data_IF_422967378646
#
_entry.id   IF_422967378646
#
_cell.length_a   1.000
_cell.length_b   1.000
_cell.length_c   1.000
_cell.angle_alpha   90.00
_cell.angle_beta   90.00
_cell.angle_gamma   90.00
#
_symmetry.space_group_name_H-M   'P 1'
#
loop_
_entity.id
_entity.type
_entity.pdbx_description
1 polymer ?
#
# COMPACT_ATOMS: atom_id res chain seq x y z
N UNK A 1 51.64 3.09 37.97
CA UNK A 1 50.55 4.13 37.97
C UNK A 1 49.57 3.17 37.69
N UNK A 2 48.19 2.94 38.27
CA UNK A 2 47.45 1.92 37.93
C UNK A 2 45.67 2.45 38.27
N UNK A 3 45.04 2.97 37.14
CA UNK A 3 44.04 3.67 36.76
C UNK A 3 43.03 2.73 37.32
N UNK A 4 41.82 2.97 37.84
CA UNK A 4 40.55 2.10 38.51
C UNK A 4 39.64 2.76 37.14
N UNK A 5 38.83 1.88 36.30
CA UNK A 5 37.86 2.07 35.90
C UNK A 5 36.84 1.61 36.73
N UNK A 6 35.58 2.59 36.99
CA UNK A 6 34.23 2.36 37.87
C UNK A 6 33.85 1.55 36.44
N UNK A 7 33.59 0.79 36.63
CA UNK A 7 31.83 0.31 35.68
C UNK A 7 30.61 0.76 36.64
N UNK A 8 29.76 1.27 36.05
CA UNK A 8 28.33 2.05 36.79
C UNK A 8 27.30 1.22 35.72
N UNK A 9 27.00 -0.15 36.44
CA UNK A 9 25.68 -0.82 36.17
C UNK A 9 24.40 -0.04 36.29
N UNK A 10 24.25 0.57 35.15
CA UNK A 10 22.69 0.74 34.77
C UNK A 10 21.67 -0.52 34.89
N UNK A 11 20.85 -0.57 35.93
CA UNK A 11 19.68 -1.33 36.21
C UNK A 11 18.65 -0.57 35.66
N UNK A 12 18.39 -1.12 34.61
CA UNK A 12 16.87 -0.79 33.65
C UNK A 12 16.30 -1.77 34.31
N UNK A 13 15.04 -1.13 35.84
CA UNK A 13 13.99 -1.12 35.77
C UNK A 13 12.83 -1.87 34.22
N UNK A 14 12.88 -2.69 34.04
CA UNK A 14 12.29 -3.50 33.15
C UNK A 14 10.67 -2.85 34.11
N UNK A 15 9.50 -2.19 33.49
CA UNK A 15 8.48 -2.27 34.34
C UNK A 15 7.72 -2.99 33.73
N UNK A 16 7.55 -4.46 33.61
CA UNK A 16 6.90 -5.28 33.63
C UNK A 16 5.06 -4.72 33.64
N UNK A 17 4.67 -4.18 32.60
CA UNK A 17 3.20 -4.02 32.14
C UNK A 17 2.38 -4.82 32.42
N UNK A 18 1.47 -5.25 33.65
CA UNK A 18 0.74 -5.94 34.30
C UNK A 18 0.07 -6.42 32.73
N UNK A 19 -0.22 -7.40 31.96
CA UNK A 19 -1.04 -7.59 31.36
C UNK A 19 -2.39 -7.43 31.49
N UNK A 20 -2.85 -6.04 31.04
CA UNK A 20 -4.22 -6.11 31.03
C UNK A 20 -4.52 -7.39 29.89
N UNK A 21 -5.45 -8.16 30.17
CA UNK A 21 -5.95 -9.08 29.39
C UNK A 21 -6.43 -8.93 28.16
N UNK A 22 -5.01 -8.72 27.30
CA UNK A 22 -5.41 -7.84 25.57
C UNK A 22 -6.69 -8.35 25.50
N UNK A 23 -8.03 -7.54 25.36
CA UNK A 23 -8.80 -8.14 24.04
C UNK A 23 -8.34 -7.82 22.74
N UNK A 24 -8.52 -9.34 21.98
CA UNK A 24 -7.97 -9.36 21.23
C UNK A 24 -9.00 -8.97 19.62
N UNK A 25 -8.61 -7.51 19.09
CA UNK A 25 -9.06 -6.65 18.30
C UNK A 25 -9.20 -7.75 16.93
N UNK A 26 -9.03 -8.20 16.47
CA UNK A 26 -8.62 -9.10 15.21
C UNK A 26 -9.61 -10.24 15.60
N UNK A 27 -10.01 -10.68 16.47
CA UNK A 27 -10.98 -11.81 16.55
C UNK A 27 -12.34 -10.76 16.91
N UNK A 28 -12.17 -10.04 17.71
CA UNK A 28 -13.69 -9.54 17.76
C UNK A 28 -13.58 -7.91 18.03
N UNK A 29 -13.13 -7.44 16.73
CA UNK A 29 -12.94 -5.86 16.21
C UNK A 29 -14.79 -4.85 16.65
N UNK A 30 -15.50 -5.15 17.07
CA UNK A 30 -16.75 -5.17 17.54
C UNK A 30 -16.89 -4.13 18.82
N UNK A 31 -16.01 -4.67 20.10
CA UNK A 31 -15.81 -4.58 21.06
C UNK A 31 -15.31 -3.28 21.51
N UNK A 32 -15.87 -2.58 22.36
CA UNK A 32 -15.94 -0.65 22.39
C UNK A 32 -14.22 -0.95 22.83
N UNK A 33 -13.32 -1.83 23.74
CA UNK A 33 -12.02 -1.48 23.82
C UNK A 33 -10.80 -1.06 22.93
N UNK A 34 -11.39 -1.84 21.26
CA UNK A 34 -10.89 -1.87 20.08
C UNK A 34 -10.60 -0.14 19.95
N UNK A 35 -11.77 0.86 20.18
CA UNK A 35 -11.12 1.91 19.43
C UNK A 35 -9.87 2.52 19.39
N UNK A 36 -9.15 2.55 20.41
CA UNK A 36 -7.55 2.80 20.10
C UNK A 36 -6.49 1.69 19.46
N UNK A 37 -7.13 0.65 19.29
CA UNK A 37 -6.21 -0.35 18.31
C UNK A 37 -5.72 0.33 17.28
N UNK A 38 -4.68 0.53 17.06
CA UNK A 38 -3.75 0.32 15.35
C UNK A 38 -3.24 -0.59 14.95
N UNK A 39 -3.71 -0.90 13.58
CA UNK A 39 -2.55 -2.21 13.15
C UNK A 39 -1.16 -1.93 12.97
N UNK A 40 -0.78 -3.04 13.27
CA UNK A 40 0.58 -2.23 13.26
C UNK A 40 1.50 -2.84 12.13
N UNK A 41 2.14 -1.62 11.85
CA UNK A 41 2.74 -1.38 10.37
C UNK A 41 3.40 -2.61 10.26
N UNK A 42 4.06 -3.30 10.96
CA UNK A 42 5.00 -4.45 10.50
C UNK A 42 4.21 -5.46 9.98
N UNK A 43 3.10 -5.55 10.74
CA UNK A 43 2.02 -6.39 9.97
C UNK A 43 1.47 -6.30 8.55
N UNK A 44 1.59 -4.78 8.51
CA UNK A 44 0.95 -4.44 7.26
C UNK A 44 1.80 -4.91 6.28
N UNK A 45 3.24 -4.72 6.54
CA UNK A 45 4.38 -4.89 5.52
C UNK A 45 4.95 -6.38 5.41
N UNK A 46 4.46 -6.99 6.09
CA UNK A 46 4.07 -8.52 6.24
C UNK A 46 3.03 -9.23 5.00
N UNK A 47 1.56 -8.23 5.37
CA UNK A 47 0.43 -8.55 4.68
C UNK A 47 0.97 -7.94 2.78
N UNK A 48 1.30 -7.02 2.93
CA UNK A 48 1.67 -5.82 1.23
C UNK A 48 2.75 -6.77 1.14
N UNK A 49 3.86 -7.70 1.29
CA UNK A 49 4.97 -8.75 1.24
C UNK A 49 3.81 -10.04 0.40
N UNK A 50 3.38 -10.43 1.07
CA UNK A 50 2.76 -11.80 1.10
C UNK A 50 1.62 -11.38 -0.43
N UNK A 51 1.00 -9.80 -0.86
CA UNK A 51 -0.02 -9.74 -1.41
C UNK A 51 1.18 -9.60 -3.07
N UNK A 52 1.83 -9.18 -2.84
CA UNK A 52 2.66 -8.68 -4.01
C UNK A 52 3.46 -9.73 -4.54
N UNK A 53 3.58 -10.70 -3.55
CA UNK A 53 4.74 -12.08 -4.33
C UNK A 53 3.85 -12.29 -5.66
N UNK A 54 4.60 -12.30 -6.50
CA UNK A 54 4.18 -12.61 -8.08
C UNK A 54 2.45 -12.06 -8.34
N UNK A 55 2.10 -10.95 -8.04
CA UNK A 55 0.88 -10.06 -8.11
C UNK A 55 1.49 -8.67 -8.55
N UNK A 56 1.35 -8.34 -10.15
CA UNK A 56 1.20 -7.25 -10.51
C UNK A 56 0.17 -5.83 -10.25
N UNK A 57 0.10 -5.32 -9.58
CA UNK A 57 -1.04 -4.02 -9.18
C UNK A 57 -0.84 -2.26 -8.52
N UNK A 58 -1.42 -1.81 -8.80
CA UNK A 58 -0.78 -0.16 -8.86
C UNK A 58 -0.54 -0.36 -6.83
N UNK A 59 -0.91 -0.86 -6.19
CA UNK A 59 -0.70 -0.66 -4.67
C UNK A 59 0.64 -1.53 -4.28
N UNK A 60 1.02 -2.28 -4.94
CA UNK A 60 2.47 -3.16 -5.20
C UNK A 60 3.22 -2.46 -5.78
N UNK A 61 2.88 -1.92 -6.82
CA UNK A 61 4.42 -0.66 -7.97
C UNK A 61 4.45 0.34 -6.45
N UNK A 62 3.77 0.63 -5.93
CA UNK A 62 3.73 2.10 -4.67
C UNK A 62 4.25 1.29 -3.51
N UNK A 63 4.24 0.11 -3.09
CA UNK A 63 5.16 -0.46 -2.30
C UNK A 63 6.61 -0.62 -2.51
N UNK A 64 6.49 -1.36 -3.62
CA UNK A 64 8.04 -1.36 -3.90
C UNK A 64 8.75 -0.16 -4.00
N UNK A 65 8.34 0.76 -4.83
CA UNK A 65 8.65 2.20 -4.90
C UNK A 65 9.23 3.20 -3.43
N UNK A 66 8.04 3.02 -2.76
CA UNK A 66 8.19 3.06 -0.67
C UNK A 66 9.16 2.28 -0.10
N UNK A 67 9.47 0.60 -0.48
CA UNK A 67 10.64 0.03 0.67
C UNK A 67 11.85 0.07 -0.56
N UNK A 68 12.04 0.85 -1.24
CA UNK A 68 13.22 0.97 -2.17
C UNK A 68 13.42 1.93 -2.25
N UNK A 69 12.78 2.82 -1.06
CA UNK A 69 13.44 4.87 -0.38
C UNK A 69 13.49 5.21 -2.11
N UNK A 70 12.81 5.18 -3.22
CA UNK A 70 12.62 6.25 -4.14
C UNK A 70 11.80 7.25 -3.45
N UNK A 71 10.49 7.47 -2.83
CA UNK A 71 9.96 8.15 -2.31
C UNK A 71 11.04 9.07 -0.88
N UNK A 72 11.20 9.79 -0.98
CA UNK A 72 11.72 10.26 0.14
C UNK A 72 10.79 11.21 1.02
N UNK A 73 11.30 11.31 2.06
CA UNK A 73 10.66 12.21 3.22
C UNK A 73 9.04 11.35 3.68
N UNK A 74 8.05 11.80 4.77
CA UNK A 74 7.09 11.58 5.12
C UNK A 74 6.11 11.69 4.23
N UNK A 75 5.78 10.89 3.16
CA UNK A 75 4.72 10.98 2.36
C UNK A 75 3.91 9.55 2.40
N UNK A 76 2.74 9.84 2.49
CA UNK A 76 1.50 9.66 3.25
C UNK A 76 1.15 8.55 1.93
N UNK A 77 1.63 8.50 0.66
CA UNK A 77 1.26 7.44 0.36
C UNK A 77 2.71 5.87 0.18
N UNK A 78 3.48 6.30 1.40
CA UNK A 78 4.29 5.11 1.96
C UNK A 78 3.86 5.07 3.29
N UNK A 79 2.50 5.09 3.71
CA UNK A 79 1.87 4.50 4.76
C UNK A 79 1.38 3.13 4.40
N UNK A 80 1.83 1.98 4.95
CA UNK A 80 1.89 0.97 4.64
C UNK A 80 0.22 0.16 4.54
N UNK A 81 -0.07 0.92 5.74
CA UNK A 81 -2.03 0.86 6.28
C UNK A 81 -2.89 0.90 5.41
N UNK A 82 -2.57 2.79 4.68
CA UNK A 82 -2.88 3.25 3.59
C UNK A 82 -2.80 2.08 1.91
N UNK A 83 -1.37 1.82 1.69
CA UNK A 83 -1.43 0.85 0.60
C UNK A 83 -2.19 -0.64 0.55
N UNK A 84 -2.02 -1.42 2.26
CA UNK A 84 -2.70 -2.51 2.34
C UNK A 84 -3.71 -2.67 2.00
N UNK A 85 -4.91 -1.22 2.45
CA UNK A 85 -6.42 -0.97 2.43
C UNK A 85 -6.78 -1.16 0.85
N UNK A 86 -5.26 -0.35 0.13
CA UNK A 86 -5.50 -0.14 -0.99
C UNK A 86 -5.86 -1.68 -1.90
N UNK A 87 -4.70 -1.75 -1.69
CA UNK A 87 -4.50 -3.43 -1.71
C UNK A 87 -5.30 -4.25 -1.89
N UNK A 88 -6.17 -4.32 -0.65
CA UNK A 88 -7.37 -5.30 -0.49
C UNK A 88 -8.73 -4.92 -1.13
N UNK A 89 -8.58 -3.22 -1.44
CA UNK A 89 -9.87 -2.92 -1.82
C UNK A 89 -9.81 -2.74 -3.21
N UNK A 90 -8.51 -3.76 -3.87
CA UNK A 90 -8.38 -3.82 -5.84
C UNK A 90 -9.38 -4.82 -5.78
N UNK A 91 -9.95 -5.03 -6.74
CA UNK A 91 -10.92 -6.21 -7.26
C UNK A 91 -10.15 -7.46 -7.75
N UNK A 92 -8.76 -6.94 -8.14
CA UNK A 92 -8.08 -7.97 -9.16
C UNK A 92 -7.24 -8.52 -8.14
N UNK A 93 -7.22 -7.88 -6.66
CA UNK A 93 -6.96 -8.60 -5.69
C UNK A 93 -7.54 -9.44 -4.62
N UNK A 94 -8.49 -8.61 -4.45
CA UNK A 94 -9.67 -9.48 -3.91
C UNK A 94 -10.21 -10.83 -4.42
N UNK A 95 -10.12 -11.39 -5.39
CA UNK A 95 -10.79 -11.80 -5.90
C UNK A 95 -10.08 -13.58 -6.02
N UNK A 96 -9.05 -13.14 -6.07
CA UNK A 96 -7.66 -14.23 -6.41
C UNK A 96 -7.35 -15.07 -4.87
N UNK A 97 -7.00 -16.34 -4.59
CA UNK A 97 -6.61 -17.49 -3.87
C UNK A 97 -5.38 -16.60 -3.02
N UNK A 98 -4.73 -15.47 -3.12
CA UNK A 98 -3.99 -14.79 -2.25
C UNK A 98 -3.89 -14.14 -1.16
N UNK A 99 -5.24 -14.00 -0.84
CA UNK A 99 -5.81 -13.14 0.74
C UNK A 99 -5.72 -13.35 1.75
N UNK A 100 -4.54 -13.77 1.49
CA UNK A 100 -3.73 -14.57 3.11
C UNK A 100 -3.53 -13.03 3.66
N UNK A 101 -2.90 -11.88 3.10
CA UNK A 101 -2.14 -10.84 3.41
C UNK A 101 -3.65 -9.85 4.06
N UNK A 102 -4.84 -9.97 3.23
CA UNK A 102 -6.13 -9.44 3.74
C UNK A 102 -7.04 -9.58 3.93
N UNK A 103 -7.05 -11.28 4.74
CA UNK A 103 -8.27 -11.44 5.71
C UNK A 103 -8.10 -11.06 6.79
N UNK A 104 -6.93 -10.68 7.36
CA UNK A 104 -6.40 -9.99 8.65
C UNK A 104 -7.15 -8.98 8.59
N UNK A 105 -6.63 -8.17 7.87
CA UNK A 105 -6.92 -6.81 7.62
C UNK A 105 -8.90 -6.75 7.27
N UNK A 106 -9.32 -7.61 6.60
CA UNK A 106 -10.41 -7.64 6.17
C UNK A 106 -11.84 -7.82 7.79
N UNK A 107 -11.23 -8.84 8.36
CA UNK A 107 -11.17 -9.05 9.84
C UNK A 107 -12.01 -8.00 10.73
N UNK A 108 -10.47 -7.31 10.61
CA UNK A 108 -10.92 -6.55 11.51
C UNK A 108 -11.47 -4.95 11.22
N UNK A 109 -11.26 -4.58 9.82
CA UNK A 109 -12.34 -3.46 9.17
C UNK A 109 -13.33 -3.97 8.61
N UNK A 110 -14.13 -5.28 9.38
CA UNK A 110 -15.10 -5.51 8.80
C UNK A 110 -16.45 -4.18 9.48
N UNK A 111 -17.81 -4.40 8.57
CA UNK A 111 -18.67 -3.69 9.32
C UNK A 111 -18.66 -3.47 10.62
N UNK A 112 -18.94 -2.74 11.08
CA UNK A 112 -19.42 -2.57 12.64
C UNK A 112 -18.04 -2.48 13.72
N UNK A 113 -16.89 -2.23 12.95
CA UNK A 113 -15.59 -2.61 13.70
C UNK A 113 -15.76 -1.13 14.85
N UNK A 114 -15.57 -1.09 16.20
CA UNK A 114 -14.17 0.02 16.45
C UNK A 114 -13.42 0.65 16.45
N UNK A 115 -12.46 -0.35 15.95
CA UNK A 115 -11.31 -0.11 15.08
C UNK A 115 -11.22 1.37 15.18
N UNK A 116 -10.82 2.81 15.39
CA UNK A 116 -11.00 3.80 14.58
C UNK A 116 -10.08 4.05 13.51
N UNK A 117 -8.88 3.11 13.66
CA UNK A 117 -7.99 3.00 12.85
C UNK A 117 -8.35 2.56 11.27
N UNK A 118 -9.21 1.49 11.49
CA UNK A 118 -9.95 1.21 9.72
C UNK A 118 -10.89 2.18 9.15
N UNK A 119 -11.65 3.15 10.34
CA UNK A 119 -12.68 4.05 9.75
C UNK A 119 -11.79 5.62 9.22
N UNK A 120 -10.59 5.41 10.30
CA UNK A 120 -9.83 6.48 9.51
C UNK A 120 -9.21 6.30 7.87
N UNK A 121 -8.26 5.20 7.78
CA UNK A 121 -7.98 4.92 6.85
C UNK A 121 -8.70 4.43 5.69
N UNK A 122 -10.21 4.46 5.92
CA UNK A 122 -10.98 3.81 4.97
C UNK A 122 -11.72 5.41 4.53
N UNK A 123 -12.12 6.56 5.63
CA UNK A 123 -12.28 7.74 5.55
C UNK A 123 -11.67 7.95 3.99
N UNK A 124 -12.64 9.06 2.98
CA UNK A 124 -12.23 9.76 1.69
C UNK A 124 -10.74 10.58 2.03
N UNK A 125 -11.11 11.40 3.27
CA UNK A 125 -9.56 12.36 3.15
C UNK A 125 -8.99 11.65 3.57
N UNK A 126 -8.24 9.88 4.19
CA UNK A 126 -7.29 9.77 3.98
C UNK A 126 -7.09 8.57 2.39
N UNK A 127 -7.88 8.49 1.74
CA UNK A 127 -7.70 7.83 0.97
C UNK A 127 -7.47 8.79 -0.11
N UNK A 128 -5.86 8.16 -0.57
CA UNK A 128 -4.80 9.44 -2.01
C UNK A 128 -5.21 9.39 -2.99
N UNK A 129 -6.18 8.48 -3.21
CA UNK A 129 -6.88 8.71 -4.47
C UNK A 129 -6.05 7.43 -5.30
N UNK A 130 -5.33 6.52 -4.70
CA UNK A 130 -4.60 5.81 -5.21
C UNK A 130 -5.87 4.88 -6.11
N UNK A 131 -5.67 5.06 -7.44
CA UNK A 131 -6.30 4.32 -8.91
C UNK A 131 -5.95 2.94 -8.22
N UNK A 132 -7.46 2.01 -8.65
CA UNK A 132 -7.18 0.66 -9.40
C UNK A 132 -6.63 0.17 -10.03
N UNK A 133 -6.08 -0.96 -9.94
CA UNK A 133 -5.31 -1.87 -10.91
C UNK A 133 -6.30 -2.01 -12.11
N UNK A 134 -7.73 -2.14 -12.32
CA UNK A 134 -8.25 -2.65 -13.33
C UNK A 134 -8.15 -1.13 -13.68
N UNK A 135 -8.86 -0.22 -13.33
CA UNK A 135 -8.76 1.14 -13.70
C UNK A 135 -7.62 1.57 -14.64
N UNK A 136 -6.53 1.41 -14.23
CA UNK A 136 -4.80 1.65 -14.49
C UNK A 136 -4.70 0.92 -15.92
N UNK A 137 -5.01 -0.21 -15.75
CA UNK A 137 -5.02 -1.25 -17.51
C UNK A 137 -5.92 -1.18 -18.04
N UNK A 138 -7.21 -0.97 -18.11
CA UNK A 138 -8.02 -0.59 -18.81
C UNK A 138 -7.55 1.08 -19.47
N UNK A 139 -6.80 2.01 -19.34
CA UNK A 139 -6.39 3.21 -19.60
C UNK A 139 -5.29 2.45 -20.77
N UNK A 140 -4.24 2.00 -20.04
CA UNK A 140 -3.06 1.13 -20.62
C UNK A 140 -3.81 0.47 -21.92
N UNK A 141 -4.54 -0.66 -22.30
CA UNK A 141 -5.35 -1.27 -22.92
C UNK A 141 -5.40 -0.20 -24.32
N UNK A 142 -6.31 0.54 -23.59
CA UNK A 142 -6.59 2.11 -24.39
C UNK A 142 -5.58 2.35 -24.98
N UNK A 143 -4.60 3.26 -24.38
CA UNK A 143 -3.11 3.61 -25.27
C UNK A 143 -2.60 2.81 -26.40
N UNK A 144 -2.81 1.47 -26.03
CA UNK A 144 -2.06 0.36 -26.99
C UNK A 144 -2.73 -0.58 -28.00
N UNK A 145 -4.13 0.19 -28.04
CA UNK A 145 -5.20 -0.36 -29.21
C UNK A 145 -5.20 0.75 -29.78
N UNK A 146 -4.77 2.25 -29.59
CA UNK A 146 -4.70 2.79 -30.57
C UNK A 146 -3.65 3.14 -31.11
N UNK A 147 -2.56 2.98 -30.58
CA UNK A 147 -0.68 2.95 -31.09
C UNK A 147 0.11 2.53 -29.90
N UNK A 148 0.20 0.97 -30.64
CA UNK A 148 1.20 0.96 -30.05
C UNK A 148 2.53 1.04 -29.75
N UNK A 149 3.40 1.08 -28.33
CA UNK A 149 4.65 1.94 -28.35
C UNK A 149 5.06 0.97 -27.07
N UNK A 150 6.48 1.16 -26.58
CA UNK A 150 7.64 0.93 -25.95
C UNK A 150 6.50 0.93 -24.66
N UNK A 151 5.82 -0.45 -23.94
CA UNK A 151 5.39 -0.80 -22.51
C UNK A 151 3.94 -1.52 -22.74
N UNK A 152 3.57 -1.43 -24.20
CA UNK A 152 2.32 -2.37 -24.46
C UNK A 152 2.55 -3.78 -24.94
N UNK A 153 4.17 -3.96 -24.67
CA UNK A 153 4.20 -5.73 -24.66
C UNK A 153 3.68 -5.96 -22.90
N UNK A 154 3.62 -5.42 -22.03
CA UNK A 154 3.00 -5.62 -20.39
C UNK A 154 1.15 -6.14 -20.87
N UNK A 155 0.95 -5.35 -21.62
CA UNK A 155 -0.91 -5.25 -21.43
C UNK A 155 -0.79 -7.16 -21.57
N UNK A 156 -2.14 -7.61 -20.72
CA UNK A 156 -2.25 -9.23 -20.06
C UNK A 156 -2.60 -10.08 -21.21
N UNK A 157 -2.18 -10.11 -22.47
CA UNK A 157 -2.85 -10.67 -23.78
C UNK A 157 -1.94 -11.83 -23.73
N UNK A 158 -0.40 -11.91 -22.94
CA UNK A 158 0.18 -12.29 -23.57
C UNK A 158 0.77 -13.72 -22.30
N UNK A 159 1.09 -15.01 -23.03
CA UNK A 159 1.24 -16.10 -21.96
C UNK A 159 2.58 -16.20 -21.39
N UNK A 160 3.48 -15.06 -20.86
CA UNK A 160 4.64 -14.99 -21.18
C UNK A 160 4.99 -14.98 -19.17
N UNK A 161 4.04 -14.88 -18.41
CA UNK A 161 4.17 -15.51 -17.11
C UNK A 161 5.09 -13.81 -16.07
N UNK A 162 5.52 -13.14 -17.02
CA UNK A 162 5.97 -11.41 -16.51
C UNK A 162 4.98 -10.46 -16.28
N UNK A 163 5.49 -10.28 -14.58
CA UNK A 163 5.02 -9.36 -13.37
C UNK A 163 5.15 -7.84 -14.36
N UNK A 164 4.26 -7.38 -14.87
CA UNK A 164 4.38 -6.02 -15.48
C UNK A 164 3.54 -4.71 -14.26
N UNK A 165 4.84 -3.92 -13.99
CA UNK A 165 4.04 -2.98 -13.11
C UNK A 165 3.11 -1.91 -13.47
N UNK A 166 1.94 -2.45 -13.58
CA UNK A 166 0.63 -1.39 -14.23
C UNK A 166 1.37 0.55 -14.28
N UNK A 167 1.15 0.44 -12.76
CA UNK A 167 1.21 1.65 -12.44
C UNK A 167 2.60 2.96 -13.18
N UNK A 168 3.58 2.03 -12.86
CA UNK A 168 5.09 2.31 -13.71
C UNK A 168 4.95 2.58 -15.28
N UNK A 169 4.13 1.21 -16.30
CA UNK A 169 4.24 1.54 -17.39
C UNK A 169 2.40 2.54 -17.62
N UNK A 170 1.67 2.51 -17.16
CA UNK A 170 0.35 3.80 -17.26
C UNK A 170 1.36 4.92 -17.26
N UNK A 171 2.29 5.55 -15.87
CA UNK A 171 2.93 6.55 -16.02
C UNK A 171 3.84 6.87 -17.36
N UNK A 172 4.76 6.43 -17.67
CA UNK A 172 5.77 6.03 -18.49
C UNK A 172 4.99 6.41 -19.83
N UNK A 173 3.75 5.62 -20.29
CA UNK A 173 3.32 5.91 -21.59
C UNK A 173 2.61 7.19 -21.46
N UNK A 174 2.04 8.16 -20.31
CA UNK A 174 1.59 9.22 -19.69
C UNK A 174 2.57 10.26 -20.49
N UNK A 175 3.57 10.31 -19.45
CA UNK A 175 4.83 11.14 -19.84
C UNK A 175 5.18 11.16 -20.82
N UNK A 176 5.12 10.38 -22.45
CA UNK A 176 5.51 10.20 -23.31
C UNK A 176 4.34 10.93 -24.34
N UNK A 177 3.46 11.27 -23.92
CA UNK A 177 1.94 12.23 -24.42
C UNK A 177 1.30 12.74 -23.34
N UNK A 178 1.84 13.44 -22.89
CA UNK A 178 0.74 14.27 -21.87
C UNK A 178 -0.41 14.86 -22.08
N UNK A 179 -0.22 14.86 -23.73
CA UNK A 179 -1.90 15.48 -24.16
C UNK A 179 -2.33 14.43 -24.43
N UNK A 180 -2.31 13.05 -23.86
CA UNK A 180 -3.59 12.18 -24.66
C UNK A 180 -4.70 11.99 -23.68
N UNK A 181 -6.21 11.60 -23.81
CA UNK A 181 -7.18 11.64 -23.20
C UNK A 181 -7.46 10.78 -22.21
N UNK A 182 -6.83 9.74 -22.69
CA UNK A 182 -6.63 8.33 -21.42
C UNK A 182 -5.52 8.39 -20.38
N UNK A 183 -4.81 9.83 -20.61
CA UNK A 183 -3.91 9.91 -19.57
C UNK A 183 -4.74 11.02 -17.85
N UNK A 184 -6.20 10.75 -18.38
CA UNK A 184 -6.76 11.89 -17.03
C UNK A 184 -6.92 11.42 -15.86
N UNK A 185 -6.56 9.98 -15.66
CA UNK A 185 -6.46 9.29 -13.98
C UNK A 185 -4.69 9.79 -14.18
N UNK A 186 -3.85 9.49 -14.38
CA UNK A 186 -2.41 9.93 -14.81
C UNK A 186 -2.06 11.27 -13.93
N UNK A 187 -3.48 12.10 -14.95
CA UNK A 187 -3.18 13.80 -14.61
C UNK A 187 -3.99 14.25 -13.01
N UNK A 188 -4.79 13.36 -12.91
CA UNK A 188 -5.80 13.44 -11.61
C UNK A 188 -5.15 13.00 -10.26
N UNK A 189 -4.45 12.00 -10.77
CA UNK A 189 -2.82 11.37 -9.90
C UNK A 189 -2.08 12.60 -9.39
N UNK A 190 -1.50 13.04 -10.32
CA UNK A 190 -0.27 13.98 -10.05
C UNK A 190 -1.07 15.37 -9.45
N UNK A 191 -2.01 15.45 -9.80
CA UNK A 191 -2.42 17.00 -9.08
C UNK A 191 -2.48 16.53 -7.43
N UNK A 192 -2.30 15.29 -6.95
CA UNK A 192 -2.26 15.23 -5.70
C UNK A 192 -0.83 15.32 -4.74
N UNK A 193 -0.51 16.14 -4.08
CA UNK A 193 0.71 16.63 -3.60
C UNK A 193 1.91 15.28 -3.12
N UNK A 194 1.23 14.28 -2.59
CA UNK A 194 1.83 12.84 -2.27
C UNK A 194 2.46 12.58 -3.75
N UNK A 195 1.76 12.31 -4.51
CA UNK A 195 2.51 12.19 -6.11
C UNK A 195 3.04 12.86 -6.83
N UNK A 196 3.35 13.95 -6.50
CA UNK A 196 4.16 14.93 -6.36
C UNK A 196 5.75 14.60 -6.18
N UNK A 197 5.61 13.84 -5.46
CA UNK A 197 7.18 13.07 -5.01
C UNK A 197 7.23 11.95 -5.46
N UNK A 198 6.34 11.04 -6.51
CA UNK A 198 6.55 9.96 -6.79
C UNK A 198 7.12 9.53 -8.53
N UNK A 199 7.93 8.77 -8.81
CA UNK A 199 8.69 8.75 -10.20
C UNK A 199 7.54 8.93 -11.26
N UNK A 200 6.15 8.52 -10.71
CA UNK A 200 5.04 8.38 -11.23
C UNK A 200 4.55 9.99 -12.17
N UNK A 201 4.66 11.48 -11.62
CA UNK A 201 4.86 12.64 -11.79
C UNK A 201 5.56 13.29 -12.65
N UNK A 202 6.44 13.21 -12.84
CA UNK A 202 7.41 14.12 -13.24
C UNK A 202 7.49 14.91 -14.28
#
# INVERSE_FOLDING_TARGET
MIAQQILATIAVLVVSSNGVLGFNCHNTPTHAECTDYKYPKEKAVESLKSICTGTSAVACDLFDTCSNNVIKGDNKLCDHVILLNAACADPMISDHKKQKGCTEWKSLCSSGTKVQHCTEVLSPTMSIGIPTTASVRAEIDSICDEMYMDGCECVPNDATGDVCPPLSIYSDLCLDMPGHHQCWLHKSMCKIDEYKKTPYCF
#
